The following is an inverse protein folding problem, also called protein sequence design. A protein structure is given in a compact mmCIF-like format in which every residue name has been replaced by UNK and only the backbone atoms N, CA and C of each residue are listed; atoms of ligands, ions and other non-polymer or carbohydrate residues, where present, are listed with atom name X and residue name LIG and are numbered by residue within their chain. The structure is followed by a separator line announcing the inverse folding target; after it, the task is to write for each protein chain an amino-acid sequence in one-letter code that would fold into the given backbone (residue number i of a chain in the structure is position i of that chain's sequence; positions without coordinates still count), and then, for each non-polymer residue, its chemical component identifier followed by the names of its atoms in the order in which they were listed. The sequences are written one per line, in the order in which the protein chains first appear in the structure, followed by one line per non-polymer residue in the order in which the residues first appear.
data_IF_293194491303
#
_entry.id   IF_293194491303
#
_cell.length_a   1.000
_cell.length_b   1.000
_cell.length_c   1.000
_cell.angle_alpha   90.00
_cell.angle_beta   90.00
_cell.angle_gamma   90.00
#
_symmetry.space_group_name_H-M   'P 1'
#
loop_
_entity.id
_entity.type
_entity.pdbx_description
1 polymer ?
#
# COMPACT_ATOMS: atom_id res chain seq x y z
N UNK A 1 -13.98 20.51 35.92
CA UNK A 1 -15.13 20.04 35.86
C UNK A 1 -16.26 20.88 36.09
N UNK A 2 -16.68 21.64 34.30
CA UNK A 2 -17.83 22.47 34.28
C UNK A 2 -18.98 21.36 33.63
N UNK A 3 -19.86 21.70 35.08
CA UNK A 3 -21.54 21.08 34.84
C UNK A 3 -22.01 21.35 33.22
N UNK A 4 -21.97 19.92 32.74
CA UNK A 4 -22.92 19.73 31.20
C UNK A 4 -23.83 20.90 31.47
N UNK A 5 -24.24 21.68 30.72
CA UNK A 5 -25.21 22.42 30.47
C UNK A 5 -26.14 22.23 28.98
N UNK A 6 -26.20 21.45 29.18
CA UNK A 6 -27.26 20.93 27.99
C UNK A 6 -28.49 20.42 29.18
N UNK A 7 -29.44 20.98 28.78
CA UNK A 7 -31.34 20.76 28.94
C UNK A 7 -31.20 19.06 29.08
N UNK A 8 -31.89 18.53 30.08
CA UNK A 8 -32.07 16.81 29.94
C UNK A 8 -33.29 16.66 28.64
N UNK A 9 -33.54 16.70 27.71
CA UNK A 9 -34.50 16.35 26.74
C UNK A 9 -34.75 14.74 27.16
N UNK A 10 -35.73 14.92 27.66
CA UNK A 10 -36.49 13.23 27.75
C UNK A 10 -36.01 12.42 26.25
N UNK A 11 -34.95 12.07 26.82
CA UNK A 11 -34.27 11.17 25.36
C UNK A 11 -35.66 10.40 24.83
N UNK A 12 -36.40 10.85 23.91
CA UNK A 12 -37.55 9.97 23.00
C UNK A 12 -36.28 9.15 22.16
N UNK A 13 -36.04 8.08 22.63
CA UNK A 13 -35.76 6.83 22.26
C UNK A 13 -34.98 6.60 20.70
N UNK A 14 -34.05 7.93 20.23
CA UNK A 14 -32.92 7.57 19.49
C UNK A 14 -31.77 8.16 19.60
N UNK A 15 -30.93 8.52 18.09
CA UNK A 15 -30.01 9.41 17.97
C UNK A 15 -29.66 9.89 16.71
N UNK A 16 -29.33 11.19 17.07
CA UNK A 16 -28.71 11.82 15.66
C UNK A 16 -27.73 11.07 14.95
N UNK A 17 -27.39 11.10 13.42
CA UNK A 17 -26.18 11.19 12.05
C UNK A 17 -26.39 12.14 11.49
N UNK A 18 -25.27 12.06 10.84
CA UNK A 18 -24.78 13.33 9.44
C UNK A 18 -24.99 12.85 8.14
N UNK A 19 -26.28 13.06 7.28
CA UNK A 19 -25.64 13.06 6.15
C UNK A 19 -24.79 13.93 5.46
N UNK A 20 -23.78 13.38 4.66
CA UNK A 20 -22.95 14.21 3.86
C UNK A 20 -23.05 14.39 2.36
N UNK A 21 -24.00 15.08 1.59
CA UNK A 21 -24.01 15.41 0.14
C UNK A 21 -23.12 15.35 -0.91
N UNK A 22 -22.82 14.88 -2.18
CA UNK A 22 -21.61 15.02 -2.69
C UNK A 22 -21.40 16.55 -3.34
N UNK A 23 -22.79 17.39 -3.41
CA UNK A 23 -22.72 18.92 -3.97
C UNK A 23 -22.15 19.85 -2.61
N UNK A 24 -21.04 20.61 -2.87
CA UNK A 24 -21.00 21.68 -2.00
C UNK A 24 -22.01 22.88 -1.74
N UNK A 25 -23.20 22.98 -2.69
CA UNK A 25 -23.88 23.34 -2.58
C UNK A 25 -25.24 23.03 -1.85
N UNK A 26 -25.37 21.63 -1.51
CA UNK A 26 -26.50 21.39 -0.52
C UNK A 26 -25.71 21.12 0.45
N UNK A 27 -26.44 21.48 2.15
CA UNK A 27 -25.85 21.72 3.34
C UNK A 27 -26.03 20.18 3.54
N UNK A 28 -25.15 20.00 4.67
CA UNK A 28 -24.61 19.04 5.67
C UNK A 28 -25.88 19.12 6.53
N UNK A 29 -26.74 17.51 6.56
CA UNK A 29 -28.05 17.68 7.88
C UNK A 29 -27.88 16.53 8.68
N UNK A 30 -28.18 17.09 9.79
CA UNK A 30 -28.62 15.88 11.20
C UNK A 30 -29.54 15.56 10.84
N UNK A 31 -29.75 14.33 10.39
CA UNK A 31 -30.81 13.21 10.76
C UNK A 31 -31.20 13.04 12.01
N UNK A 32 -32.79 12.41 12.36
CA UNK A 32 -32.70 11.88 13.86
C UNK A 32 -33.23 10.42 13.21
N UNK A 33 -32.56 9.54 13.97
CA UNK A 33 -32.90 8.14 13.94
C UNK A 33 -33.98 7.78 14.83
N UNK A 34 -35.67 7.62 14.75
CA UNK A 34 -36.08 7.49 15.80
C UNK A 34 -36.60 6.61 16.34
N UNK A 35 -35.54 5.31 16.56
CA UNK A 35 -35.56 4.12 16.79
C UNK A 35 -34.83 4.00 18.16
N UNK A 36 -35.74 3.62 19.65
CA UNK A 36 -35.07 3.28 20.63
C UNK A 36 -33.98 2.34 20.61
N UNK A 37 -32.71 2.71 20.64
CA UNK A 37 -31.40 1.50 20.97
C UNK A 37 -31.62 0.40 21.18
N UNK A 38 -31.78 -0.61 20.84
CA UNK A 38 -31.99 -2.42 21.11
C UNK A 38 -31.06 -2.86 20.42
N UNK A 39 -30.54 -3.88 20.86
CA UNK A 39 -29.38 -5.28 20.31
C UNK A 39 -30.06 -5.46 19.22
N UNK A 40 -30.99 -5.30 18.30
CA UNK A 40 -31.08 -5.58 17.31
C UNK A 40 -31.31 -4.16 16.26
N UNK A 41 -30.57 -2.97 16.85
CA UNK A 41 -31.41 -2.03 15.76
C UNK A 41 -30.17 -1.56 14.47
N UNK A 42 -29.22 -2.09 14.55
CA UNK A 42 -28.36 -1.67 13.20
C UNK A 42 -28.86 -2.32 12.08
N UNK A 43 -29.77 -3.36 12.40
CA UNK A 43 -30.73 -3.51 11.08
C UNK A 43 -31.89 -2.69 10.57
N UNK A 44 -32.28 -2.25 11.71
CA UNK A 44 -33.53 -0.72 11.01
C UNK A 44 -32.66 0.22 10.56
N UNK A 45 -31.30 0.34 11.34
CA UNK A 45 -30.94 1.76 10.83
C UNK A 45 -29.85 1.26 9.88
N UNK A 46 -29.32 0.23 9.43
CA UNK A 46 -28.94 0.16 7.31
C UNK A 46 -29.82 -0.19 7.13
N UNK A 47 -31.12 -0.57 7.00
CA UNK A 47 -32.59 -0.16 5.64
C UNK A 47 -32.46 1.49 5.87
N UNK A 48 -32.58 1.86 7.04
CA UNK A 48 -32.84 3.44 7.00
C UNK A 48 -31.90 4.11 6.06
N UNK A 49 -30.47 3.92 6.32
CA UNK A 49 -29.10 4.25 5.07
C UNK A 49 -29.80 4.13 3.60
N UNK A 50 -30.08 3.19 3.76
CA UNK A 50 -30.34 2.52 2.34
C UNK A 50 -31.62 3.24 1.25
N UNK A 51 -32.36 3.33 1.94
CA UNK A 51 -33.51 4.20 1.49
C UNK A 51 -33.29 5.30 1.27
N UNK A 52 -32.18 6.20 2.02
CA UNK A 52 -32.19 7.12 1.79
C UNK A 52 -30.52 7.28 0.99
N UNK A 53 -29.73 6.11 0.69
CA UNK A 53 -29.16 6.12 -0.83
C UNK A 53 -29.78 5.95 -2.38
N UNK A 54 -31.44 5.65 -1.87
CA UNK A 54 -32.01 5.35 -2.86
C UNK A 54 -31.81 3.88 -3.41
N UNK A 55 -31.38 2.82 -2.44
CA UNK A 55 -30.77 2.02 -2.51
C UNK A 55 -32.27 0.59 -2.32
N UNK A 56 -33.56 1.17 -2.60
CA UNK A 56 -34.79 0.51 -1.79
C UNK A 56 -34.40 -0.55 -2.58
N UNK A 57 -34.26 -1.58 -1.62
CA UNK A 57 -34.19 -3.80 -2.14
C UNK A 57 -35.48 -3.57 -2.95
N UNK A 58 -35.80 -4.14 -4.29
CA UNK A 58 -36.89 -4.85 -4.15
C UNK A 58 -37.62 -5.43 -3.49
N UNK A 59 -38.83 -5.31 -2.79
CA UNK A 59 -39.17 -6.11 -1.31
C UNK A 59 -39.25 -7.15 -2.04
N UNK A 60 -38.42 -8.25 -1.93
CA UNK A 60 -38.59 -9.40 -2.19
C UNK A 60 -38.86 -9.91 -0.72
N UNK A 61 -40.18 -10.21 -1.35
CA UNK A 61 -40.80 -10.70 -0.07
C UNK A 61 -40.92 -12.15 0.38
N UNK A 62 -40.43 -11.89 1.69
CA UNK A 62 -39.48 -13.42 1.73
C UNK A 62 -40.43 -14.69 2.12
N UNK A 63 -41.65 -14.68 1.57
CA UNK A 63 -42.44 -15.81 1.29
C UNK A 63 -41.57 -16.51 -0.42
N UNK A 64 -40.68 -15.83 -1.24
CA UNK A 64 -40.58 -15.95 -2.43
C UNK A 64 -38.96 -16.81 -1.80
N UNK A 65 -38.60 -17.28 -0.83
CA UNK A 65 -37.32 -17.57 0.05
C UNK A 65 -36.77 -19.10 -1.14
N UNK A 66 -37.53 -19.43 -1.87
CA UNK A 66 -37.13 -20.57 -2.82
C UNK A 66 -36.11 -20.05 -3.86
N UNK A 67 -36.28 -19.08 -4.72
CA UNK A 67 -35.67 -18.51 -5.83
C UNK A 67 -34.32 -17.66 -5.67
N UNK A 68 -34.12 -17.23 -4.52
CA UNK A 68 -32.62 -16.51 -4.38
C UNK A 68 -31.69 -17.40 -4.13
N UNK A 69 -31.91 -18.40 -3.42
CA UNK A 69 -31.10 -19.55 -3.45
C UNK A 69 -30.33 -20.19 -4.73
N UNK A 70 -31.51 -20.60 -5.50
CA UNK A 70 -31.51 -21.00 -6.94
C UNK A 70 -30.59 -19.71 -7.95
N UNK A 71 -30.86 -18.40 -7.61
CA UNK A 71 -30.02 -17.46 -8.55
C UNK A 71 -28.76 -17.19 -7.83
N UNK A 72 -28.50 -17.68 -6.53
CA UNK A 72 -26.91 -17.70 -5.78
C UNK A 72 -26.46 -18.47 -6.24
N UNK A 73 -26.91 -19.42 -6.13
CA UNK A 73 -26.33 -20.66 -6.70
C UNK A 73 -26.08 -21.20 -8.25
N UNK A 74 -26.46 -20.76 -8.80
CA UNK A 74 -27.19 -20.94 -10.38
C UNK A 74 -27.97 -21.66 -10.64
N UNK A 75 -29.56 -21.46 -11.14
CA UNK A 75 -30.03 -22.82 -12.07
C UNK A 75 -28.93 -23.64 -12.66
N UNK A 76 -28.50 -25.04 -11.99
CA UNK A 76 -28.16 -26.04 -12.99
C UNK A 76 -28.48 -26.09 -13.97
N UNK A 77 -28.42 -25.13 -14.66
CA UNK A 77 -29.18 -25.59 -16.58
C UNK A 77 -28.62 -27.49 -16.86
N UNK A 78 -29.77 -28.00 -17.00
CA UNK A 78 -29.88 -29.49 -17.44
C UNK A 78 -28.38 -29.59 -17.90
N UNK A 79 -27.37 -30.06 -17.56
CA UNK A 79 -26.18 -30.27 -17.95
C UNK A 79 -26.01 -30.82 -19.02
N UNK A 80 -24.78 -30.41 -19.73
CA UNK A 80 -24.73 -31.26 -21.09
C UNK A 80 -24.35 -32.70 -21.11
N UNK A 81 -25.27 -33.30 -21.71
CA UNK A 81 -24.92 -35.11 -22.00
C UNK A 81 -23.98 -35.35 -21.85
N UNK A 82 -23.52 -36.26 -20.80
CA UNK A 82 -22.54 -37.11 -20.36
C UNK A 82 -21.54 -37.75 -21.55
N UNK A 83 -20.65 -37.02 -21.76
CA UNK A 83 -19.35 -37.47 -22.67
C UNK A 83 -18.83 -38.58 -22.10
N UNK A 84 -19.27 -39.61 -22.27
CA UNK A 84 -18.40 -40.59 -21.01
C UNK A 84 -17.26 -40.89 -20.84
N UNK A 85 -16.37 -40.27 -19.81
CA UNK A 85 -15.01 -40.96 -19.45
C UNK A 85 -13.99 -39.41 -18.50
N UNK A 86 -14.44 -39.60 -17.51
CA UNK A 86 -13.44 -39.34 -16.62
C UNK A 86 -13.83 -39.45 -15.37
N UNK A 87 -13.49 -40.11 -14.37
CA UNK A 87 -13.54 -40.41 -13.11
C UNK A 87 -13.08 -39.27 -11.68
N UNK A 88 -12.16 -38.50 -12.20
CA UNK A 88 -12.04 -36.78 -11.69
C UNK A 88 -13.11 -36.20 -11.29
N UNK A 89 -14.15 -36.30 -12.25
CA UNK A 89 -15.13 -35.56 -12.49
C UNK A 89 -16.05 -35.48 -11.64
N UNK A 90 -16.40 -36.77 -11.47
CA UNK A 90 -17.44 -37.35 -10.64
C UNK A 90 -16.90 -37.02 -8.87
N UNK A 91 -15.53 -37.45 -8.73
CA UNK A 91 -15.17 -36.67 -7.20
C UNK A 91 -15.25 -35.51 -6.84
N UNK A 92 -14.91 -34.24 -8.06
CA UNK A 92 -15.01 -33.09 -8.22
C UNK A 92 -16.82 -32.55 -7.77
N UNK A 93 -17.49 -33.34 -8.03
CA UNK A 93 -19.29 -33.02 -8.83
C UNK A 93 -19.58 -33.21 -6.70
N UNK A 94 -19.07 -34.32 -6.21
CA UNK A 94 -19.41 -35.30 -4.67
C UNK A 94 -18.70 -34.18 -3.75
N UNK A 95 -17.50 -33.73 -4.15
CA UNK A 95 -17.38 -32.32 -2.90
C UNK A 95 -17.69 -31.41 -3.03
N UNK A 96 -18.12 -31.06 -4.26
CA UNK A 96 -18.73 -29.79 -4.40
C UNK A 96 -20.43 -29.54 -4.08
N UNK A 97 -20.93 -31.30 -4.17
CA UNK A 97 -22.49 -30.94 -3.14
C UNK A 97 -22.49 -31.45 -2.00
N UNK A 98 -21.34 -31.63 -1.29
CA UNK A 98 -20.69 -31.92 0.44
C UNK A 98 -20.61 -30.26 0.61
N UNK A 99 -20.10 -29.69 -0.20
CA UNK A 99 -19.39 -28.14 0.25
C UNK A 99 -20.99 -27.56 0.27
N UNK A 100 -21.52 -27.29 -0.87
CA UNK A 100 -23.24 -26.55 -1.11
C UNK A 100 -23.82 -26.90 0.40
N UNK A 101 -23.96 -28.20 0.52
CA UNK A 101 -24.89 -29.11 1.88
C UNK A 101 -24.56 -28.30 3.01
N UNK A 102 -23.15 -28.47 3.22
CA UNK A 102 -22.35 -27.15 4.49
C UNK A 102 -22.95 -25.94 4.44
N UNK A 103 -22.55 -25.29 3.41
CA UNK A 103 -23.02 -23.99 3.32
C UNK A 103 -24.57 -23.46 3.53
N UNK A 104 -25.45 -24.60 3.28
CA UNK A 104 -26.63 -24.44 3.90
C UNK A 104 -27.02 -24.61 4.90
N UNK A 105 -26.29 -26.18 5.67
CA UNK A 105 -26.22 -26.30 7.02
C UNK A 105 -25.98 -25.29 7.97
N UNK A 106 -24.91 -24.14 7.48
CA UNK A 106 -24.27 -23.48 8.14
C UNK A 106 -25.70 -22.11 8.05
N UNK A 107 -25.74 -22.29 6.66
CA UNK A 107 -27.13 -20.56 6.50
C UNK A 107 -28.20 -20.64 7.09
N UNK A 108 -29.02 -22.21 7.60
CA UNK A 108 -29.92 -22.73 8.49
C UNK A 108 -29.77 -22.16 9.81
N UNK A 109 -28.80 -22.18 10.09
CA UNK A 109 -27.89 -21.80 11.92
C UNK A 109 -27.97 -20.82 11.48
N UNK A 110 -27.85 -19.91 10.73
CA UNK A 110 -27.52 -18.12 10.95
C UNK A 110 -29.23 -17.90 10.84
N UNK A 111 -29.70 -17.15 12.26
CA UNK A 111 -30.64 -16.13 12.34
C UNK A 111 -30.99 -15.38 11.38
N UNK A 112 -32.35 -15.58 10.77
CA UNK A 112 -32.98 -14.62 9.34
C UNK A 112 -32.49 -13.22 9.54
N UNK A 113 -32.85 -12.62 10.54
CA UNK A 113 -31.94 -11.10 11.29
C UNK A 113 -30.48 -10.99 10.60
N UNK A 114 -29.52 -11.78 11.02
CA UNK A 114 -27.97 -12.01 10.52
C UNK A 114 -27.80 -11.86 9.31
N UNK A 115 -28.21 -12.85 8.78
CA UNK A 115 -28.87 -13.46 7.25
C UNK A 115 -29.28 -11.95 6.17
N UNK A 116 -30.01 -11.22 6.66
CA UNK A 116 -31.05 -9.97 6.21
C UNK A 116 -29.82 -8.93 6.29
N UNK A 117 -29.30 -8.77 7.41
CA UNK A 117 -27.99 -7.87 7.86
C UNK A 117 -26.87 -8.22 6.57
N UNK A 118 -26.75 -9.10 6.30
CA UNK A 118 -25.47 -9.59 5.27
C UNK A 118 -25.53 -9.45 3.96
N UNK A 119 -27.22 -9.37 3.88
CA UNK A 119 -27.85 -9.36 2.77
C UNK A 119 -27.96 -7.20 2.72
N UNK A 120 -28.13 -6.74 3.39
CA UNK A 120 -28.43 -5.65 3.60
C UNK A 120 -27.17 -4.53 3.18
N UNK A 121 -25.89 -5.11 3.88
CA UNK A 121 -24.67 -4.10 4.09
C UNK A 121 -24.19 -4.74 2.42
N UNK A 122 -24.34 -5.60 1.10
CA UNK A 122 -23.73 -5.62 0.42
C UNK A 122 -23.81 -4.54 -0.45
N UNK A 123 -24.75 -3.41 -0.16
CA UNK A 123 -24.77 -2.53 -0.96
C UNK A 123 -23.71 -1.03 -0.13
N UNK A 124 -23.99 -1.35 0.93
CA UNK A 124 -23.42 -0.61 2.21
C UNK A 124 -22.00 -0.71 2.33
N UNK A 125 -20.94 -0.31 2.05
CA UNK A 125 -20.02 -0.33 2.78
C UNK A 125 -19.71 0.90 3.73
N UNK A 126 -18.53 -0.16 4.82
CA UNK A 126 -18.55 1.09 6.03
C UNK A 126 -17.14 0.97 6.00
N UNK A 127 -16.60 2.25 6.48
CA UNK A 127 -15.42 2.93 6.73
C UNK A 127 -14.98 2.84 7.88
N UNK A 128 -14.94 2.24 9.09
CA UNK A 128 -15.14 2.27 10.67
C UNK A 128 -13.34 3.20 10.43
N UNK A 129 -13.74 4.10 11.00
CA UNK A 129 -12.48 5.24 11.40
C UNK A 129 -11.66 5.05 12.59
N UNK A 130 -12.62 4.89 13.68
CA UNK A 130 -12.32 4.79 15.17
C UNK A 130 -13.17 3.44 15.43
N UNK A 131 -12.57 2.75 16.01
CA UNK A 131 -13.35 1.59 17.31
C UNK A 131 -13.53 1.88 19.08
N UNK A 132 -14.71 2.11 18.94
CA UNK A 132 -15.16 2.47 20.58
C UNK A 132 -14.64 1.35 21.08
N UNK A 133 -14.05 2.17 22.57
CA UNK A 133 -13.25 1.21 23.22
C UNK A 133 -13.63 2.03 25.03
N UNK A 134 -14.21 1.08 25.25
CA UNK A 134 -14.71 1.60 26.79
C UNK A 134 -13.61 2.22 27.89
N UNK A 135 -12.60 1.32 28.02
CA UNK A 135 -11.50 1.75 28.62
C UNK A 135 -10.46 2.65 28.24
N UNK A 136 -10.87 3.41 27.37
CA UNK A 136 -10.26 4.57 26.97
C UNK A 136 -10.45 6.06 26.87
N UNK A 137 -12.37 5.18 27.27
CA UNK A 137 -13.62 6.71 26.57
C UNK A 137 -13.78 6.61 24.95
N UNK A 138 -12.58 6.08 24.13
CA UNK A 138 -13.08 6.49 23.27
C UNK A 138 -14.01 5.98 22.55
N UNK A 139 -14.80 7.14 21.44
CA UNK A 139 -15.98 6.84 20.89
C UNK A 139 -15.29 6.26 19.47
N UNK A 140 -16.46 5.09 18.72
CA UNK A 140 -16.38 4.55 17.44
C UNK A 140 -16.68 5.70 16.50
N UNK A 141 -16.08 5.46 15.16
CA UNK A 141 -16.37 6.73 14.22
C UNK A 141 -16.62 5.86 13.11
N UNK A 142 -17.55 5.95 12.27
CA UNK A 142 -17.90 5.04 11.03
C UNK A 142 -18.63 6.09 9.72
N UNK A 143 -17.97 5.86 8.77
CA UNK A 143 -18.71 6.27 7.54
C UNK A 143 -19.62 5.43 6.62
N UNK A 144 -20.72 5.31 6.17
CA UNK A 144 -21.25 4.67 5.51
C UNK A 144 -21.48 5.19 4.05
N UNK A 145 -21.35 4.52 2.81
CA UNK A 145 -21.15 5.26 1.53
C UNK A 145 -21.91 3.60 0.77
N UNK A 146 -22.62 4.27 -0.47
CA UNK A 146 -23.16 3.08 -1.48
C UNK A 146 -22.24 2.39 -1.84
N UNK A 147 -20.91 2.12 -1.79
CA UNK A 147 -20.12 0.81 -2.70
C UNK A 147 -19.92 1.11 -3.72
N UNK A 148 -20.31 -0.31 -4.52
CA UNK A 148 -20.35 -0.02 -6.06
C UNK A 148 -21.52 0.43 -6.80
N UNK A 149 -22.35 0.38 -5.47
CA UNK A 149 -23.75 1.41 -6.73
C UNK A 149 -23.05 2.49 -6.85
N UNK A 150 -22.66 3.01 -5.96
CA UNK A 150 -22.28 4.81 -6.38
C UNK A 150 -21.53 4.95 -7.44
N UNK A 151 -20.92 4.01 -8.43
CA UNK A 151 -19.86 4.09 -9.50
C UNK A 151 -20.52 5.61 -10.55
N UNK A 152 -21.90 5.38 -10.89
CA UNK A 152 -22.19 6.72 -11.50
C UNK A 152 -23.03 7.92 -10.28
N UNK A 153 -22.42 8.00 -9.41
CA UNK A 153 -22.85 9.40 -8.59
C UNK A 153 -21.79 9.65 -8.48
N UNK A 154 -22.32 11.51 -8.08
CA UNK A 154 -21.19 12.49 -8.53
C UNK A 154 -20.19 12.26 -7.03
N UNK A 155 -19.24 12.26 -7.26
CA UNK A 155 -17.98 12.13 -6.00
C UNK A 155 -18.33 13.18 -5.14
N UNK A 156 -18.33 12.93 -3.79
CA UNK A 156 -17.73 13.72 -2.23
C UNK A 156 -16.80 14.12 -2.26
N UNK A 157 -16.45 15.26 -2.35
CA UNK A 157 -15.14 16.10 -1.74
C UNK A 157 -15.24 16.09 -0.33
N UNK A 158 -16.47 16.46 0.36
CA UNK A 158 -15.87 16.64 1.73
C UNK A 158 -16.35 15.60 2.26
N UNK A 159 -17.07 14.55 1.99
CA UNK A 159 -16.52 12.92 2.70
C UNK A 159 -14.79 12.49 2.56
N UNK A 160 -14.39 12.84 1.28
CA UNK A 160 -13.37 12.43 1.13
C UNK A 160 -12.33 13.20 2.03
N UNK A 161 -12.52 14.54 2.09
CA UNK A 161 -11.80 15.49 3.04
C UNK A 161 -11.66 15.50 4.82
N UNK A 162 -12.75 14.85 5.14
CA UNK A 162 -13.09 14.38 6.27
C UNK A 162 -11.94 13.13 6.66
N UNK A 163 -12.10 11.68 5.79
CA UNK A 163 -11.71 10.87 6.02
C UNK A 163 -9.94 10.79 5.67
N UNK A 164 -9.31 12.06 5.20
CA UNK A 164 -8.37 12.05 4.57
C UNK A 164 -7.20 13.19 5.75
N UNK A 165 -8.43 14.00 6.65
CA UNK A 165 -7.91 14.50 7.69
C UNK A 165 -7.26 13.78 8.82
N UNK A 166 -8.70 12.54 8.89
CA UNK A 166 -8.46 11.11 9.72
C UNK A 166 -7.22 10.68 9.40
N UNK A 167 -6.18 10.84 8.62
CA UNK A 167 -5.40 10.13 7.85
C UNK A 167 -5.47 8.94 7.04
N UNK A 168 -6.45 8.31 6.34
CA UNK A 168 -6.55 7.46 5.57
C UNK A 168 -6.33 7.74 4.27
N UNK A 169 -5.99 6.69 3.80
CA UNK A 169 -5.99 7.11 2.00
C UNK A 169 -7.06 7.76 1.73
N UNK A 170 -6.37 8.51 0.31
CA UNK A 170 -7.84 9.08 -0.49
C UNK A 170 -8.68 8.57 -1.17
N UNK A 171 -9.69 8.28 -0.88
CA UNK A 171 -10.71 7.01 -1.69
C UNK A 171 -11.53 7.75 -2.24
N UNK A 172 -12.15 6.96 -3.22
CA UNK A 172 -13.38 7.97 -4.08
C UNK A 172 -14.43 7.24 -3.96
N UNK A 173 -15.44 8.33 -3.00
CA UNK A 173 -16.05 8.58 -2.35
C UNK A 173 -17.33 8.88 -3.30
N UNK A 174 -18.13 8.11 -3.41
CA UNK A 174 -19.48 8.92 -4.50
C UNK A 174 -20.75 8.81 -4.04
N UNK A 175 -21.89 9.59 -4.03
CA UNK A 175 -22.84 9.73 -3.57
C UNK A 175 -23.35 10.42 -1.82
N UNK A 176 -24.20 9.79 -1.58
CA UNK A 176 -24.60 10.83 0.25
C UNK A 176 -23.44 9.96 0.77
N UNK A 177 -23.08 10.12 1.96
CA UNK A 177 -22.29 8.90 2.50
C UNK A 177 -22.77 9.98 3.98
N UNK A 178 -22.88 9.03 5.18
CA UNK A 178 -23.09 9.50 6.59
C UNK A 178 -22.35 8.78 7.55
N UNK A 179 -22.29 10.09 8.65
CA UNK A 179 -20.88 9.85 10.20
C UNK A 179 -22.55 9.44 10.66
N UNK A 180 -21.18 8.10 11.74
CA UNK A 180 -22.21 7.97 12.85
C UNK A 180 -21.14 7.73 13.49
N UNK A 181 -21.68 7.74 15.16
CA UNK A 181 -20.86 7.57 16.20
C UNK A 181 -21.38 6.39 16.83
N UNK A 182 -20.49 5.44 17.72
CA UNK A 182 -20.50 4.63 18.56
C UNK A 182 -19.77 4.96 20.06
N UNK A 183 -20.47 4.18 20.92
CA UNK A 183 -19.84 4.30 22.31
C UNK A 183 -19.79 2.64 23.02
N UNK A 184 -18.88 2.26 23.47
CA UNK A 184 -19.18 1.44 24.02
C UNK A 184 -19.54 1.19 25.77
N UNK A 185 -20.20 0.67 26.28
CA UNK A 185 -20.97 0.94 27.35
C UNK A 185 -20.87 -0.43 27.83
N UNK A 186 -20.94 -0.34 29.66
CA UNK A 186 -21.12 -1.76 30.69
C UNK A 186 -22.05 -1.07 31.54
N UNK A 187 -22.86 -1.79 31.19
CA UNK A 187 -24.07 -1.48 32.04
C UNK A 187 -24.08 -2.36 33.63
N UNK A 188 -24.54 -1.85 34.61
CA UNK A 188 -24.43 -1.93 35.92
C UNK A 188 -24.12 -3.87 36.23
N UNK A 189 -25.19 -4.46 35.79
CA UNK A 189 -25.14 -6.01 35.70
C UNK A 189 -24.54 -6.71 34.94
N UNK A 190 -24.01 -6.37 33.75
CA UNK A 190 -23.52 -7.00 32.41
C UNK A 190 -22.28 -6.84 32.56
N UNK A 191 -21.19 -7.72 32.80
CA UNK A 191 -19.75 -7.75 32.28
C UNK A 191 -19.26 -7.62 30.92
N UNK A 192 -20.28 -7.95 30.05
CA UNK A 192 -20.69 -7.62 28.42
C UNK A 192 -20.70 -6.13 28.13
N UNK A 193 -19.48 -6.14 27.57
CA UNK A 193 -19.55 -4.40 26.68
C UNK A 193 -20.72 -4.49 25.69
N UNK A 194 -21.50 -3.72 25.68
CA UNK A 194 -22.58 -3.38 24.60
C UNK A 194 -21.86 -1.96 23.99
N UNK A 195 -22.59 -2.07 22.73
CA UNK A 195 -22.17 -1.14 21.81
C UNK A 195 -23.47 -0.41 21.25
N UNK A 196 -23.62 1.00 22.02
CA UNK A 196 -24.64 1.87 21.33
C UNK A 196 -24.41 2.84 20.79
N UNK A 197 -24.89 3.12 19.67
CA UNK A 197 -25.07 4.61 19.36
C UNK A 197 -25.19 5.91 19.38
N UNK A 198 -24.74 6.54 20.13
CA UNK A 198 -25.16 8.42 19.85
C UNK A 198 -24.97 9.53 19.43
N UNK A 199 -25.24 10.35 19.62
CA UNK A 199 -25.66 11.53 19.14
C UNK A 199 -24.56 12.00 17.66
N UNK A 200 -24.29 12.27 16.84
CA UNK A 200 -23.18 12.84 16.31
C UNK A 200 -23.97 13.69 15.39
N UNK A 201 -23.45 15.37 15.84
CA UNK A 201 -23.61 16.06 15.02
C UNK A 201 -23.14 17.53 14.24
N UNK A 202 -23.83 18.34 13.60
CA UNK A 202 -23.16 18.55 12.09
C UNK A 202 -21.47 19.30 12.60
N UNK A 203 -21.81 19.91 14.44
CA UNK A 203 -20.64 20.18 14.96
C UNK A 203 -19.12 19.20 14.87
N UNK A 204 -19.76 17.97 14.52
CA UNK A 204 -18.61 16.68 14.91
C UNK A 204 -17.96 16.95 13.71
N UNK A 205 -18.46 16.79 12.44
CA UNK A 205 -18.18 16.99 11.00
C UNK A 205 -17.82 17.81 10.37
N UNK A 206 -15.90 18.49 11.18
CA UNK A 206 -15.12 18.90 10.47
C UNK A 206 -13.91 18.54 10.96
N UNK A 207 -13.19 18.84 9.71
CA UNK A 207 -12.25 18.35 9.69
C UNK A 207 -10.94 18.57 11.14
N UNK A 208 -11.23 19.73 11.38
CA UNK A 208 -10.57 20.13 12.90
C UNK A 208 -11.54 19.49 14.11
N UNK A 209 -12.12 18.61 13.79
CA UNK A 209 -13.12 18.00 15.05
C UNK A 209 -11.85 17.19 16.20
N UNK A 210 -11.78 16.87 17.23
CA UNK A 210 -11.26 16.50 18.18
C UNK A 210 -10.77 15.06 17.50
N UNK A 211 -11.94 14.36 17.37
CA UNK A 211 -11.76 12.59 16.91
C UNK A 211 -11.01 13.04 15.74
N UNK A 212 -11.24 13.92 15.48
CA UNK A 212 -10.33 13.85 13.65
C UNK A 212 -9.29 13.46 13.85
N UNK A 213 -8.52 14.34 14.57
CA UNK A 213 -7.25 14.96 15.18
C UNK A 213 -6.78 13.27 16.13
N UNK A 214 -7.56 13.11 16.96
CA UNK A 214 -6.90 12.15 17.51
C UNK A 214 -7.15 10.29 16.77
N UNK A 215 -7.55 10.41 16.30
CA UNK A 215 -7.33 9.05 14.65
C UNK A 215 -5.98 9.44 14.27
N UNK A 216 -5.89 10.48 13.75
CA UNK A 216 -5.02 11.01 12.76
C UNK A 216 -3.41 10.41 13.70
N UNK A 217 -3.25 11.46 15.01
CA UNK A 217 -2.40 10.42 15.85
C UNK A 217 -2.25 9.03 16.04
N UNK A 218 -3.03 9.01 16.54
CA UNK A 218 -3.23 7.08 16.54
C UNK A 218 -2.77 5.96 15.53
N UNK A 219 -3.32 7.00 14.43
CA UNK A 219 -2.40 6.37 13.12
C UNK A 219 -1.04 6.38 12.32
N UNK A 220 -1.17 7.62 13.00
CA UNK A 220 0.44 7.99 12.79
C UNK A 220 1.55 7.37 13.88
N UNK A 221 0.83 6.95 14.90
CA UNK A 221 1.93 6.67 16.08
C UNK A 221 2.07 5.19 15.60
N UNK A 222 1.00 4.73 15.47
CA UNK A 222 1.09 3.38 15.03
C UNK A 222 1.41 2.64 13.89
N UNK A 223 1.90 3.63 12.65
CA UNK A 223 2.52 3.39 11.22
C UNK A 223 1.64 2.94 10.46
N UNK A 224 0.17 2.80 10.83
CA UNK A 224 -0.70 2.09 9.82
C UNK A 224 -1.27 2.93 8.66
N UNK A 225 -1.04 4.30 8.94
CA UNK A 225 -0.88 5.74 7.79
C UNK A 225 -0.12 5.36 7.17
N UNK A 226 0.78 4.70 7.09
CA UNK A 226 2.73 4.61 6.22
C UNK A 226 2.19 3.14 5.52
N UNK A 227 2.00 2.55 6.12
CA UNK A 227 1.00 0.84 5.58
C UNK A 227 0.16 1.20 4.61
N UNK A 228 -1.32 1.76 4.97
CA UNK A 228 -2.32 1.79 4.19
C UNK A 228 -1.83 2.73 2.90
N UNK A 229 -1.13 4.04 2.81
CA UNK A 229 -0.74 4.64 1.84
C UNK A 229 0.51 3.80 1.06
N UNK A 230 1.10 2.84 1.70
CA UNK A 230 1.60 2.06 0.87
C UNK A 230 1.22 0.98 -0.61
N UNK A 231 -0.11 0.51 0.47
CA UNK A 231 -0.64 -0.33 -0.02
C UNK A 231 -1.72 -0.14 -1.20
N UNK A 232 -1.97 1.29 -0.77
CA UNK A 232 -2.95 2.16 -1.66
C UNK A 232 -2.02 2.64 -2.95
N UNK A 233 -0.83 3.22 -2.55
CA UNK A 233 0.05 3.19 -3.89
C UNK A 233 0.59 1.94 -4.95
N UNK A 234 0.42 0.93 -4.32
CA UNK A 234 0.70 -0.26 -4.66
C UNK A 234 -0.57 -0.55 -5.64
N UNK A 235 -1.83 -0.71 -5.22
CA UNK A 235 -2.76 -1.08 -5.70
C UNK A 235 -3.31 0.19 -6.77
N UNK A 236 -2.27 1.56 -7.06
CA UNK A 236 -2.15 2.69 -8.12
C UNK A 236 -1.78 2.11 -8.77
N UNK A 237 -0.89 1.00 -8.46
CA UNK A 237 0.04 0.23 -10.01
C UNK A 237 -1.22 -0.23 -10.97
N UNK A 238 -1.25 0.78 -11.78
CA UNK A 238 -2.19 -0.03 -12.80
C UNK A 238 -0.83 -0.84 -13.32
N UNK A 239 -1.86 -2.42 -13.71
CA UNK A 239 -1.27 -3.09 -14.21
C UNK A 239 -0.03 -2.74 -15.50
N UNK A 240 0.84 -2.06 -15.50
CA UNK A 240 1.64 -1.59 -16.76
C UNK A 240 1.92 -2.78 -16.94
N UNK A 241 2.05 -3.47 -17.99
CA UNK A 241 2.53 -4.51 -18.46
C UNK A 241 3.69 -4.73 -17.94
N UNK A 242 4.34 -5.60 -17.46
CA UNK A 242 5.67 -6.07 -16.88
C UNK A 242 6.73 -6.26 -17.98
N UNK A 243 7.20 -5.40 -18.50
CA UNK A 243 7.23 -5.38 -19.72
C UNK A 243 9.10 -6.17 -19.25
N UNK A 244 9.90 -6.76 -20.10
CA UNK A 244 10.94 -7.63 -20.01
C UNK A 244 12.15 -6.49 -19.16
N UNK A 245 12.23 -7.06 -18.33
CA UNK A 245 13.51 -6.30 -17.35
C UNK A 245 14.85 -7.26 -17.09
N UNK A 246 16.05 -6.55 -16.90
CA UNK A 246 16.95 -7.51 -16.20
C UNK A 246 18.00 -7.43 -15.82
N UNK A 247 19.18 -7.85 -14.94
CA UNK A 247 19.66 -7.59 -13.73
C UNK A 247 21.15 -8.37 -14.06
N UNK A 248 22.39 -7.48 -13.75
CA UNK A 248 23.61 -8.75 -14.03
C UNK A 248 24.53 -7.60 -13.18
N UNK A 249 25.54 -8.41 -12.39
CA UNK A 249 26.63 -7.96 -11.83
C UNK A 249 26.97 -6.35 -12.21
N UNK A 250 26.93 -5.90 -13.35
CA UNK A 250 27.36 -4.63 -13.46
C UNK A 250 26.40 -3.44 -14.00
N UNK A 251 24.72 -3.84 -14.22
CA UNK A 251 23.86 -3.17 -14.31
C UNK A 251 22.81 -3.76 -14.29
N UNK A 252 21.85 -2.98 -14.01
CA UNK A 252 20.42 -3.67 -14.16
C UNK A 252 19.55 -2.64 -15.37
N UNK A 253 18.52 -3.83 -16.13
CA UNK A 253 17.77 -2.85 -16.87
C UNK A 253 16.55 -2.88 -17.33
N UNK A 254 15.51 -1.97 -17.26
CA UNK A 254 14.34 -1.82 -17.74
C UNK A 254 13.51 -1.06 -19.12
N UNK A 255 12.55 -1.47 -19.60
CA UNK A 255 12.21 -0.56 -20.73
C UNK A 255 10.55 -0.47 -20.57
N UNK A 256 9.75 1.14 -20.92
CA UNK A 256 8.80 0.97 -21.15
C UNK A 256 8.63 0.73 -22.45
N UNK A 257 7.61 1.40 -23.33
CA UNK A 257 6.93 1.00 -24.71
C UNK A 257 7.96 1.98 -25.57
N UNK A 258 8.19 3.51 -24.94
CA UNK A 258 9.31 4.29 -25.68
C UNK A 258 10.74 4.18 -25.88
N UNK A 259 11.37 3.65 -24.21
CA UNK A 259 12.45 3.30 -24.30
C UNK A 259 13.13 2.59 -23.16
N UNK A 260 14.19 2.40 -23.24
CA UNK A 260 14.77 1.05 -22.93
C UNK A 260 16.02 2.12 -21.67
N UNK A 261 15.91 2.09 -19.94
CA UNK A 261 16.54 2.47 -19.32
C UNK A 261 17.82 1.67 -18.70
N UNK A 262 19.05 2.17 -18.66
CA UNK A 262 20.30 0.83 -18.03
C UNK A 262 20.94 1.17 -17.05
N UNK A 263 20.82 1.30 -15.35
CA UNK A 263 21.44 1.92 -14.65
C UNK A 263 22.70 0.92 -13.94
N UNK A 264 23.43 1.61 -13.90
CA UNK A 264 24.84 1.26 -13.55
C UNK A 264 25.05 1.05 -12.43
N UNK A 265 25.51 -0.29 -11.69
CA UNK A 265 25.98 -0.45 -10.51
C UNK A 265 26.75 0.46 -9.52
N UNK A 266 26.70 1.15 -8.53
CA UNK A 266 27.59 2.00 -8.04
C UNK A 266 29.16 1.77 -7.63
N UNK A 267 29.41 0.55 -7.23
CA UNK A 267 30.48 0.12 -6.74
C UNK A 267 31.96 0.69 -8.10
N UNK A 268 31.84 0.22 -9.19
CA UNK A 268 33.19 1.05 -9.86
C UNK A 268 33.42 1.91 -9.74
N UNK A 269 32.46 3.37 -9.54
CA UNK A 269 32.20 4.63 -9.65
C UNK A 269 32.85 5.05 -7.88
N UNK A 270 32.17 4.82 -7.10
CA UNK A 270 32.71 5.20 -5.92
C UNK A 270 34.26 5.00 -5.27
N UNK A 271 35.19 3.79 -5.82
CA UNK A 271 36.23 3.61 -5.93
C UNK A 271 37.19 4.29 -6.49
N UNK A 272 36.81 5.22 -7.46
CA UNK A 272 38.04 5.82 -8.12
C UNK A 272 37.38 7.59 -7.69
N UNK A 273 36.16 7.76 -7.52
CA UNK A 273 35.81 9.28 -7.32
C UNK A 273 35.60 9.93 -8.89
N UNK A 274 34.75 9.12 -9.82
CA UNK A 274 34.59 9.52 -10.84
C UNK A 274 34.06 10.87 -10.86
N UNK A 275 34.25 11.82 -12.00
CA UNK A 275 33.55 12.90 -12.56
C UNK A 275 33.12 12.50 -13.75
N UNK A 276 32.07 13.45 -14.09
CA UNK A 276 31.41 13.22 -15.52
C UNK A 276 32.83 13.14 -16.71
N UNK A 277 33.88 13.72 -16.69
CA UNK A 277 35.23 13.74 -17.62
C UNK A 277 35.18 12.56 -17.81
N UNK A 278 35.38 12.15 -16.91
CA UNK A 278 35.86 10.17 -16.67
C UNK A 278 35.48 9.37 -17.58
N UNK A 279 33.70 9.48 -17.78
CA UNK A 279 32.98 8.88 -18.66
C UNK A 279 32.73 9.09 -19.44
N UNK A 280 32.79 7.81 -20.71
CA UNK A 280 32.92 8.10 -21.97
C UNK A 280 31.61 7.16 -22.55
N UNK A 281 30.27 7.83 -22.73
CA UNK A 281 29.47 6.74 -23.34
C UNK A 281 28.88 6.80 -24.65
N UNK A 282 28.76 6.09 -25.68
CA UNK A 282 28.33 5.85 -27.15
C UNK A 282 27.41 5.38 -27.64
N UNK A 283 26.67 5.91 -28.09
CA UNK A 283 25.37 5.58 -27.98
C UNK A 283 25.24 5.47 -29.83
N UNK A 284 25.00 4.15 -30.07
CA UNK A 284 24.71 3.83 -32.23
C UNK A 284 23.21 3.68 -31.96
N UNK A 285 23.15 3.04 -33.29
CA UNK A 285 21.50 2.56 -33.23
C UNK A 285 21.73 1.38 -33.30
N UNK A 286 22.53 0.70 -33.17
CA UNK A 286 22.56 -0.99 -32.59
C UNK A 286 23.68 -1.34 -31.85
N UNK A 287 24.47 0.07 -31.14
CA UNK A 287 25.17 -0.59 -30.49
C UNK A 287 25.53 0.65 -29.44
N UNK A 288 25.46 0.01 -28.21
CA UNK A 288 26.57 1.10 -26.77
C UNK A 288 27.93 0.73 -26.39
N UNK A 289 28.32 1.26 -26.14
CA UNK A 289 29.71 1.86 -25.54
C UNK A 289 29.70 2.51 -24.48
N UNK A 290 30.24 1.81 -23.50
CA UNK A 290 30.63 2.66 -21.66
C UNK A 290 31.46 2.15 -20.95
N UNK A 291 32.62 3.34 -21.31
CA UNK A 291 33.61 3.18 -20.40
C UNK A 291 33.88 4.33 -19.34
N UNK A 292 34.78 4.00 -18.19
CA UNK A 292 34.73 4.88 -16.78
C UNK A 292 36.41 4.93 -16.68
N UNK A 293 37.15 5.64 -16.63
CA UNK A 293 38.71 5.75 -16.54
C UNK A 293 39.26 4.93 -17.07
N UNK A 294 38.90 4.65 -18.11
CA UNK A 294 39.98 3.25 -18.98
C UNK A 294 39.00 1.76 -18.11
N UNK A 295 38.39 1.67 -17.45
CA UNK A 295 37.86 0.64 -17.22
C UNK A 295 36.27 0.42 -18.06
N UNK A 296 36.60 -0.60 -19.03
CA UNK A 296 35.66 -0.94 -20.05
C UNK A 296 34.15 -1.09 -19.25
N UNK A 297 33.05 -1.11 -19.36
CA UNK A 297 31.64 -1.20 -18.58
C UNK A 297 30.75 -2.25 -19.65
N UNK A 298 30.50 -1.49 -20.52
CA UNK A 298 30.36 -2.17 -22.10
C UNK A 298 31.26 -1.84 -23.46
N UNK A 299 31.47 -3.24 -24.23
CA UNK A 299 32.21 -3.35 -25.01
C UNK A 299 31.16 -3.38 -25.98
N UNK A 300 31.29 -2.64 -26.55
CA UNK A 300 30.02 -2.47 -28.22
C UNK A 300 29.13 -3.77 -27.85
N UNK A 301 28.31 -3.78 -26.81
CA UNK A 301 27.00 -4.60 -26.70
C UNK A 301 26.16 -4.22 -27.75
N UNK A 302 25.85 -5.17 -28.75
CA UNK A 302 24.94 -5.61 -29.41
C UNK A 302 23.88 -5.23 -29.19
N UNK A 303 22.65 -4.24 -29.17
CA UNK A 303 21.65 -3.48 -28.60
C UNK A 303 20.49 -4.62 -29.50
N UNK A 304 19.21 -5.11 -28.50
CA UNK A 304 18.06 -6.14 -29.50
C UNK A 304 17.78 -5.72 -30.34
N UNK A 305 17.40 -4.13 -30.63
CA UNK A 305 16.80 -3.13 -31.65
C UNK A 305 17.59 -2.20 -31.77
N UNK A 306 17.03 -1.84 -32.92
CA UNK A 306 17.29 -0.13 -33.70
C UNK A 306 17.01 1.05 -32.11
N UNK A 307 18.31 1.99 -31.40
CA UNK A 307 17.73 2.96 -30.75
C UNK A 307 17.92 4.50 -31.89
N UNK A 308 17.39 5.71 -31.97
CA UNK A 308 17.78 6.43 -31.72
C UNK A 308 19.09 7.48 -31.12
N UNK A 309 19.55 7.67 -31.59
CA UNK A 309 21.28 7.95 -30.33
C UNK A 309 20.84 9.66 -30.49
N UNK A 310 19.60 10.46 -31.37
CA UNK A 310 19.69 11.41 -31.07
C UNK A 310 18.64 12.26 -29.63
N UNK A 311 18.00 11.21 -29.57
CA UNK A 311 16.79 10.97 -28.44
C UNK A 311 17.64 10.58 -27.05
N UNK A 312 18.27 9.55 -27.82
CA UNK A 312 18.99 8.97 -26.37
C UNK A 312 19.99 9.83 -25.49
N UNK A 313 20.26 9.34 -24.31
CA UNK A 313 20.97 10.22 -23.22
C UNK A 313 21.37 9.34 -22.24
N UNK A 314 22.03 9.91 -21.35
CA UNK A 314 23.00 10.06 -20.13
C UNK A 314 23.40 10.71 -19.08
N UNK A 315 22.94 10.50 -18.13
CA UNK A 315 22.88 11.24 -16.68
C UNK A 315 24.26 10.31 -16.09
N UNK A 316 24.45 11.31 -14.74
CA UNK A 316 25.75 10.76 -14.00
C UNK A 316 25.56 11.67 -12.74
N UNK A 317 25.17 11.26 -11.59
CA UNK A 317 24.86 11.85 -10.40
C UNK A 317 26.33 11.36 -9.40
N UNK A 318 26.62 12.75 -8.71
CA UNK A 318 28.01 12.72 -8.07
C UNK A 318 28.11 12.09 -6.98
N UNK A 319 26.58 12.48 -6.55
CA UNK A 319 26.54 12.59 -4.86
C UNK A 319 26.42 10.79 -4.48
N UNK A 320 25.65 10.13 -5.39
CA UNK A 320 24.96 8.80 -5.69
C UNK A 320 26.18 8.01 -6.21
N UNK A 321 26.53 8.68 -7.28
CA UNK A 321 27.76 7.81 -7.92
C UNK A 321 26.90 6.95 -8.96
N UNK A 322 25.58 7.21 -9.54
CA UNK A 322 24.34 6.61 -9.74
C UNK A 322 24.64 7.14 -11.69
N UNK A 323 25.26 5.88 -12.54
CA UNK A 323 24.75 6.51 -13.76
C UNK A 323 24.10 5.49 -14.62
N UNK A 324 23.18 6.63 -15.30
CA UNK A 324 22.07 5.91 -16.21
C UNK A 324 22.42 6.24 -17.76
N UNK A 325 21.49 5.51 -18.37
CA UNK A 325 21.54 5.39 -19.93
C UNK A 325 20.31 4.94 -20.52
N UNK A 326 19.52 6.33 -21.00
CA UNK A 326 18.15 6.07 -21.82
C UNK A 326 18.40 6.17 -23.19
N UNK A 327 18.07 4.77 -23.61
CA UNK A 327 17.79 4.05 -24.95
C UNK A 327 16.65 4.32 -25.43
N UNK A 328 15.93 5.49 -26.25
CA UNK A 328 14.99 5.55 -27.35
C UNK A 328 14.95 4.99 -28.42
N UNK A 329 13.74 3.91 -28.24
CA UNK A 329 13.66 3.21 -29.21
C UNK A 329 13.66 3.44 -30.42
N UNK A 330 13.79 2.66 -31.58
CA UNK A 330 14.18 3.63 -33.14
C UNK A 330 11.69 3.25 -32.97
N UNK A 331 11.18 1.95 -32.60
CA UNK A 331 10.29 1.51 -32.57
C UNK A 331 9.34 1.59 -31.44
N UNK A 332 8.46 2.43 -31.43
CA UNK A 332 8.16 2.60 -29.72
C UNK A 332 7.21 1.63 -29.42
N UNK A 333 7.16 0.60 -30.01
CA UNK A 333 5.82 -0.92 -29.56
C UNK A 333 7.14 -2.01 -29.54
N UNK A 334 8.32 -1.84 -29.62
CA UNK A 334 8.82 -3.25 -30.17
C UNK A 334 9.21 -3.87 -28.25
N UNK A 335 8.84 -4.69 -27.86
CA UNK A 335 9.28 -5.26 -26.58
C UNK A 335 10.61 -6.08 -26.44
N UNK A 336 11.50 -5.72 -25.74
CA UNK A 336 12.79 -6.38 -26.37
C UNK A 336 12.52 -7.05 -25.10
N UNK A 337 13.29 -8.65 -25.33
CA UNK A 337 13.44 -9.62 -24.23
C UNK A 337 14.75 -9.69 -24.02
N UNK A 338 15.49 -9.15 -24.10
CA UNK A 338 16.83 -8.84 -23.20
C UNK A 338 17.41 -7.73 -23.87
N UNK A 339 18.60 -6.96 -23.64
CA UNK A 339 18.96 -5.78 -23.78
C UNK A 339 20.14 -5.70 -25.11
N UNK A 340 20.57 -7.43 -25.41
CA UNK A 340 21.74 -7.32 -26.33
C UNK A 340 22.51 -8.00 -26.22
N UNK A 341 23.26 -8.51 -26.91
CA UNK A 341 24.37 -9.45 -27.03
C UNK A 341 25.89 -9.46 -27.09
N UNK A 342 26.54 -9.29 -25.89
CA UNK A 342 28.18 -8.96 -26.53
C UNK A 342 29.07 -9.43 -27.24
N UNK A 343 29.51 -8.42 -27.94
CA UNK A 343 30.43 -8.77 -29.57
C UNK A 343 31.69 -9.49 -28.92
N UNK A 344 31.93 -10.83 -28.85
CA UNK A 344 33.25 -11.32 -28.88
C UNK A 344 34.03 -10.90 -29.81
N UNK A 345 34.32 -10.05 -29.80
CA UNK A 345 35.09 -9.82 -31.39
C UNK A 345 36.45 -10.77 -31.61
N UNK A 346 36.40 -11.89 -32.41
CA UNK A 346 37.47 -12.73 -31.84
C UNK A 346 38.80 -12.17 -32.88
N UNK A 347 39.78 -11.96 -31.99
CA UNK A 347 40.87 -11.36 -31.30
C UNK A 347 41.78 -12.43 -33.07
N UNK A 348 41.49 -11.41 -34.43
CA UNK A 348 42.31 -11.97 -35.12
C UNK A 348 43.52 -12.31 -34.93
N UNK A 349 43.88 -13.24 -35.10
CA UNK A 349 45.35 -13.95 -34.36
C UNK A 349 46.34 -13.32 -35.18
N UNK A 350 47.11 -12.47 -34.81
CA UNK A 350 48.14 -11.45 -35.55
C UNK A 350 48.70 -11.52 -36.82
N UNK A 351 48.16 -11.36 -37.85
CA UNK A 351 49.01 -11.22 -38.78
C UNK A 351 49.91 -9.97 -38.75
N UNK A 352 51.35 -11.03 -39.31
CA UNK A 352 52.61 -10.45 -38.76
C UNK A 352 53.24 -9.16 -39.19
N UNK A 353 53.32 -8.53 -38.71
CA UNK A 353 53.81 -7.35 -38.95
C UNK A 353 54.39 -6.95 -40.39
N UNK A 354 53.84 -6.54 -41.63
CA UNK A 354 54.18 -6.73 -42.43
C UNK A 354 54.66 -4.87 -42.50
N UNK A 355 56.08 -4.40 -43.22
CA UNK A 355 56.94 -2.93 -42.49
C UNK A 355 57.20 -2.29 -43.82
N UNK A 356 55.68 -1.19 -44.25
CA UNK A 356 56.11 -0.30 -45.36
C UNK A 356 56.03 1.38 -44.57
N UNK A 357 56.91 1.90 -44.59
CA UNK A 357 57.96 2.44 -45.60
C UNK A 357 57.25 3.17 -46.36
N UNK A 358 57.05 4.43 -46.59
CA UNK A 358 57.22 5.87 -47.28
C UNK A 358 56.29 7.20 -46.87
N UNK A 359 56.73 8.24 -45.83
CA UNK A 359 57.08 9.19 -46.79
C UNK A 359 56.13 9.74 -47.86
N UNK A 360 55.50 10.97 -47.59
CA UNK A 360 54.77 11.94 -48.49
C UNK A 360 53.85 13.17 -47.09
N UNK A 361 54.28 14.17 -47.66
CA UNK A 361 54.52 15.44 -46.67
C UNK A 361 53.27 16.49 -46.57
N UNK A 362 52.96 17.10 -45.44
CA UNK A 362 52.09 17.93 -45.01
C UNK A 362 51.86 18.94 -45.78
N UNK A 363 50.38 20.01 -45.83
CA UNK A 363 50.50 21.59 -46.07
C UNK A 363 50.40 22.43 -45.32
N UNK A 364 50.94 23.34 -44.90
CA UNK A 364 51.23 24.64 -44.01
C UNK A 364 50.10 25.12 -43.40
N UNK A 365 49.66 25.39 -42.49
CA UNK A 365 48.09 25.95 -41.94
C UNK A 365 49.26 27.60 -42.13
N UNK A 366 47.56 28.45 -42.76
CA UNK A 366 47.53 29.72 -42.80
C UNK A 366 47.68 30.80 -41.43
N UNK A 367 48.28 31.56 -41.32
CA UNK A 367 48.17 32.67 -40.11
C UNK A 367 47.30 33.56 -40.65
N UNK A 368 46.31 34.24 -39.84
CA UNK A 368 45.57 35.30 -40.05
C UNK A 368 45.36 35.56 -38.43
N UNK A 369 45.80 37.06 -38.06
CA UNK A 369 45.73 37.35 -36.93
C UNK A 369 44.87 38.55 -37.50
N UNK A 370 43.96 39.14 -36.34
CA UNK A 370 43.84 40.60 -35.88
C UNK A 370 42.87 40.72 -34.69
N UNK A 371 42.88 41.53 -33.84
CA UNK A 371 43.00 41.82 -32.44
C UNK A 371 41.96 42.95 -32.52
N UNK A 372 41.28 43.80 -31.16
CA UNK A 372 40.92 43.93 -30.27
C UNK A 372 39.78 44.68 -29.69
N UNK A 373 39.83 44.01 -28.06
CA UNK A 373 38.79 45.25 -27.11
C UNK A 373 37.25 45.20 -27.12
N UNK A 374 37.25 45.02 -26.06
CA UNK A 374 35.74 45.26 -25.24
C UNK A 374 35.74 44.77 -23.90
N UNK A 375 36.21 45.69 -22.77
CA UNK A 375 36.31 45.77 -21.25
C UNK A 375 35.78 46.90 -21.09
N UNK A 376 34.48 47.14 -20.62
CA UNK A 376 34.37 46.81 -18.72
C UNK A 376 33.12 46.98 -17.91
N UNK A 377 33.11 46.27 -16.46
CA UNK A 377 32.97 47.17 -15.74
C UNK A 377 32.31 45.78 -14.51
N UNK A 378 32.66 46.30 -13.16
CA UNK A 378 32.77 45.47 -11.86
C UNK A 378 32.31 46.34 -11.15
N UNK A 379 31.40 45.37 -10.24
CA UNK A 379 31.37 45.88 -8.40
C UNK A 379 30.05 44.81 -8.02
N UNK A 380 29.91 44.80 -6.65
CA UNK A 380 30.74 43.86 -5.69
C UNK A 380 30.13 42.66 -5.35
N UNK A 381 30.51 41.81 -4.55
CA UNK A 381 29.72 40.83 -3.73
C UNK A 381 29.77 41.07 -2.38
N UNK A 382 28.90 41.05 -1.62
CA UNK A 382 29.33 40.92 -0.38
C UNK A 382 29.26 39.42 0.16
N UNK A 383 30.35 39.41 1.51
CA UNK A 383 30.81 38.14 1.97
C UNK A 383 29.87 37.82 3.41
N UNK A 384 29.79 36.58 3.27
CA UNK A 384 29.10 35.47 4.68
C UNK A 384 29.69 34.78 4.41
N UNK A 385 31.36 34.63 5.26
CA UNK A 385 31.23 33.13 5.57
C UNK A 385 30.69 32.85 7.13
N UNK A 386 29.94 32.24 6.81
CA UNK A 386 29.29 31.00 8.48
C UNK A 386 29.97 30.06 8.36
N UNK A 387 30.96 30.09 9.29
CA UNK A 387 30.96 28.08 9.47
C UNK A 387 30.04 27.60 10.16
N UNK A 388 29.67 26.65 9.46
CA UNK A 388 28.78 25.78 9.76
C UNK A 388 29.52 24.02 9.73
N UNK A 389 30.44 23.66 10.56
CA UNK A 389 30.72 22.00 10.63
C UNK A 389 30.79 21.43 12.27
N UNK A 390 29.48 21.04 12.53
CA UNK A 390 30.00 19.88 13.72
C UNK A 390 28.37 19.68 14.40
N UNK A 391 27.34 19.84 13.59
CA UNK A 391 25.70 19.38 14.15
C UNK A 391 25.63 17.87 13.59
N UNK A 392 26.15 17.18 12.37
CA UNK A 392 25.48 16.15 12.08
C UNK A 392 25.77 14.62 13.49
N UNK A 393 26.76 15.02 14.40
CA UNK A 393 27.38 14.28 15.19
C UNK A 393 26.58 13.84 16.27
N UNK A 394 26.36 15.36 16.81
CA UNK A 394 25.51 15.42 18.38
C UNK A 394 24.08 14.68 18.25
N UNK A 395 23.66 15.16 16.72
CA UNK A 395 22.32 14.39 16.86
C UNK A 395 22.02 13.42 16.88
N UNK A 396 23.29 12.34 15.65
CA UNK A 396 23.08 11.01 15.52
C UNK A 396 23.38 10.02 17.10
N UNK A 397 24.21 11.07 17.69
CA UNK A 397 24.20 10.57 19.66
C UNK A 397 23.20 10.59 20.09
N UNK A 398 22.55 11.43 20.25
CA UNK A 398 21.61 12.26 21.16
C UNK A 398 20.40 10.97 20.43
N UNK A 399 20.01 10.35 19.22
CA UNK A 399 19.14 9.07 18.63
C UNK A 399 19.39 8.04 19.34
N UNK A 400 20.83 7.99 19.13
CA UNK A 400 21.27 6.88 19.66
C UNK A 400 21.37 6.39 21.24
N UNK A 401 21.28 7.57 21.98
CA UNK A 401 21.12 7.20 23.67
C UNK A 401 19.50 7.25 23.84
N UNK A 402 18.85 7.75 23.03
CA UNK A 402 17.24 7.79 22.72
C UNK A 402 16.88 6.30 22.52
N UNK A 403 16.96 5.73 21.67
CA UNK A 403 16.87 4.64 21.28
C UNK A 403 17.57 3.36 21.97
N UNK A 404 18.23 3.55 22.89
CA UNK A 404 18.57 2.14 24.11
C UNK A 404 18.20 2.71 24.78
N UNK A 405 17.23 3.92 25.43
CA UNK A 405 16.71 3.95 26.44
C UNK A 405 15.50 3.26 26.75
N UNK A 406 14.89 3.72 25.54
CA UNK A 406 13.76 2.85 24.97
C UNK A 406 13.87 1.39 25.03
N UNK A 407 14.60 0.73 24.59
CA UNK A 407 15.03 -0.60 24.53
C UNK A 407 15.24 -1.43 25.62
N UNK A 408 15.67 -0.24 26.76
CA UNK A 408 15.87 -0.78 27.84
C UNK A 408 14.67 -0.92 28.50
N UNK A 409 14.09 -0.02 28.90
CA UNK A 409 12.70 0.32 29.50
C UNK A 409 11.88 -0.83 28.78
N UNK A 410 11.56 -1.38 27.40
CA UNK A 410 10.89 -2.41 26.88
C UNK A 410 11.30 -3.88 27.64
N UNK A 411 12.62 -3.90 27.69
CA UNK A 411 13.05 -5.02 28.38
C UNK A 411 12.64 -5.59 29.70
N UNK A 412 12.65 -4.25 30.46
CA UNK A 412 12.10 -3.96 32.29
C UNK A 412 10.28 -4.61 31.87
N UNK A 413 9.70 -4.13 30.60
CA UNK A 413 8.81 -3.84 31.13
C UNK A 413 8.28 -5.58 30.63
N UNK A 414 8.49 -6.17 29.72
CA UNK A 414 8.73 -7.64 29.29
C UNK A 414 8.94 -8.86 31.01
N UNK A 415 9.86 -8.63 31.45
CA UNK A 415 10.50 -9.45 32.69
C UNK A 415 9.80 -9.02 34.23
N UNK A 416 8.49 -8.30 33.79
CA UNK A 416 7.82 -8.23 34.85
C UNK A 416 6.63 -9.37 34.69
N UNK A 417 6.05 -9.47 33.91
CA UNK A 417 4.94 -10.36 33.43
C UNK A 417 4.89 -12.14 33.90
N UNK A 418 5.84 -12.02 34.79
CA UNK A 418 5.69 -13.59 35.12
C UNK A 418 6.02 -14.28 36.90
N UNK A 419 4.69 -13.42 37.24
CA UNK A 419 4.22 -14.16 38.36
C UNK A 419 2.69 -13.64 38.65
N UNK A 420 1.86 -13.95 38.23
CA UNK A 420 0.49 -14.47 39.07
C UNK A 420 -0.18 -15.62 38.45
N UNK A 421 -0.01 -17.41 39.07
CA UNK A 421 -0.65 -18.41 39.54
C UNK A 421 -2.07 -18.52 39.79
N UNK A 422 -3.11 -18.49 39.09
CA UNK A 422 -4.44 -19.05 39.46
C UNK A 422 -4.48 -20.23 39.62
N UNK A 423 -4.64 -21.15 40.91
CA UNK A 423 -5.14 -22.42 41.22
C UNK A 423 -6.53 -22.30 40.74
N UNK A 424 -7.26 -23.32 40.10
CA UNK A 424 -8.17 -23.86 40.19
C UNK A 424 -8.23 -25.21 38.82
N UNK A 425 -8.32 -26.53 39.42
CA UNK A 425 -8.91 -28.10 38.82
C UNK A 425 -9.32 -27.71 37.35
N UNK A 426 -8.77 -28.42 36.52
CA UNK A 426 -8.96 -29.18 35.47
C UNK A 426 -8.14 -30.34 35.50
N UNK A 427 -8.69 -31.55 34.64
CA UNK A 427 -8.41 -33.00 35.14
C UNK A 427 -7.11 -33.32 33.91
N UNK A 428 -6.26 -34.07 34.54
CA UNK A 428 -4.68 -34.31 34.25
C UNK A 428 -5.16 -35.09 32.84
N UNK A 429 -5.70 -35.55 32.41
CA UNK A 429 -5.94 -36.41 30.95
C UNK A 429 -6.05 -36.20 29.70
N UNK A 430 -6.21 -34.53 29.57
CA UNK A 430 -5.91 -33.95 28.14
C UNK A 430 -4.32 -33.64 27.82
N UNK A 431 -3.80 -33.54 28.92
CA UNK A 431 -2.12 -33.03 28.26
C UNK A 431 -1.33 -34.53 28.09
N UNK A 432 -2.27 -35.53 29.17
CA UNK A 432 -0.71 -37.04 28.67
C UNK A 432 -1.32 -37.56 26.71
N UNK A 433 -2.28 -36.85 26.30
CA UNK A 433 -2.69 -37.47 24.59
C UNK A 433 -1.63 -36.93 23.91
N UNK A 434 -1.37 -35.22 23.89
CA UNK A 434 -1.12 -34.35 23.56
C UNK A 434 1.05 -34.63 23.52
N UNK A 435 1.02 -35.58 24.62
CA UNK A 435 2.74 -35.81 24.16
C UNK A 435 3.22 -37.25 23.45
N UNK A 436 2.31 -37.63 22.90
CA UNK A 436 2.74 -38.96 21.84
C UNK A 436 2.73 -38.60 20.92
N UNK A 437 2.38 -37.47 20.43
CA UNK A 437 2.76 -37.56 18.73
C UNK A 437 3.70 -36.25 18.13
N UNK A 438 4.71 -36.09 19.42
CA UNK A 438 6.42 -35.62 18.84
C UNK A 438 7.08 -36.52 18.99
N UNK A 439 7.35 -37.50 18.39
CA UNK A 439 8.37 -37.96 18.77
C UNK A 439 9.95 -37.31 18.69
N UNK A 440 9.97 -37.18 19.74
CA UNK A 440 11.79 -36.77 19.44
C UNK A 440 12.21 -37.52 20.96
N UNK A 441 13.07 -38.07 20.60
CA UNK A 441 14.16 -38.70 21.44
C UNK A 441 15.44 -37.79 21.62
N UNK A 442 15.26 -37.60 23.18
CA UNK A 442 16.21 -36.57 23.86
C UNK A 442 17.23 -37.87 24.68
N UNK A 443 18.85 -37.63 24.21
CA UNK A 443 19.75 -38.35 24.73
C UNK A 443 19.11 -37.67 26.27
N UNK A 444 19.80 -38.29 27.45
CA UNK A 444 20.06 -37.59 28.58
C UNK A 444 21.66 -37.10 29.07
N UNK A 445 21.95 -36.02 29.33
CA UNK A 445 23.15 -35.80 30.13
C UNK A 445 22.67 -34.71 31.23
N UNK A 446 23.37 -35.42 32.23
CA UNK A 446 22.81 -34.59 33.58
C UNK A 446 24.02 -33.66 33.55
N UNK A 447 23.87 -32.77 34.15
CA UNK A 447 24.72 -32.22 35.39
C UNK A 447 24.63 -32.17 36.86
N UNK A 448 25.84 -32.78 37.34
CA UNK A 448 26.03 -32.52 39.07
C UNK A 448 26.12 -31.03 39.60
N UNK A 449 25.52 -30.55 40.17
CA UNK A 449 25.73 -29.59 40.92
C UNK A 449 25.94 -30.01 42.33
N UNK A 450 27.40 -30.30 43.19
CA UNK A 450 27.51 -30.50 44.42
C UNK A 450 27.55 -29.20 45.20
N UNK A 451 27.18 -29.47 46.87
CA UNK A 451 27.09 -28.27 47.61
C UNK A 451 27.59 -26.74 47.73
#
# INVERSE_FOLDING_TARGET
MAPSIYPAFAADDGFFYVAIPPSTDEEMRQVLFPTPITKNDDLSFVRALRADLGQEAPHTDTAARGGFFEELFGKQGDGPQALAGGEPEAVAAKEFRKEKDRVKDTLAKVESHQLELLLSMRNLEVITMQKACFETGVKGMALYHGGKSAENQPRNDRAIEILFAAGFPPKDLRGICFLTRTEEFMERDNLAPIWQRVDFVLGDCCTDAPWVKEVREEREKTGQKERDETEWLSSMQVDVPTLACGTNDKYAWRQTDEEVEIQFVPGPFRGIRATKRDIVVKIQPRSIFVRVRGRVLLKDLKLFAEVDPSSSYWTFDQETFELQVTLCKAEPEEAWGELGAEVVKAERPGTPAEAHSSSEPMPEPTIIADEPKGVPSALPAPALRRRWTSWPRAIAAACLIYYLAVLAAWMVSKGSAASSVPSDGVTSETWRRQLRLHGVKRGAAKPQVEI
#
